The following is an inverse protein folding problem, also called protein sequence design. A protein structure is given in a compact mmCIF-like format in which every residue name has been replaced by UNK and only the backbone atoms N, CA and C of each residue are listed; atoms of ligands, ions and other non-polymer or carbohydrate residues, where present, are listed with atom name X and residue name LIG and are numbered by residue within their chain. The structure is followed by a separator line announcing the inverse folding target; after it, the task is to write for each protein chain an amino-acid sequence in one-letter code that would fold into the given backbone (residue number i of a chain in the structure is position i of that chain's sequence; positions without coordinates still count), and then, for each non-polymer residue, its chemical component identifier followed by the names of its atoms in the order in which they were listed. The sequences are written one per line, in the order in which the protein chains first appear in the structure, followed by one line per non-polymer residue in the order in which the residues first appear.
data_IF_859500362161
#
_entry.id   IF_859500362161
#
_cell.length_a   1.000
_cell.length_b   1.000
_cell.length_c   1.000
_cell.angle_alpha   90.00
_cell.angle_beta   90.00
_cell.angle_gamma   90.00
#
_symmetry.space_group_name_H-M   'P 1'
#
loop_
_entity.id
_entity.type
_entity.pdbx_description
1 polymer ?
#
# COMPACT_ATOMS: atom_id res chain seq x y z
N UNK A 1 -1.67 21.65 14.27
CA UNK A 1 -1.89 20.00 13.79
C UNK A 1 -2.68 19.75 12.38
N UNK A 2 -2.63 19.68 11.62
CA UNK A 2 -4.27 18.54 10.89
C UNK A 2 -3.57 17.48 10.35
N UNK A 3 -3.98 16.67 10.69
CA UNK A 3 -4.07 14.91 10.34
C UNK A 3 -4.56 14.82 9.33
N UNK A 4 -4.00 14.18 8.32
CA UNK A 4 -4.90 14.16 7.04
C UNK A 4 -5.68 11.96 7.33
N UNK A 5 -6.83 12.03 7.85
CA UNK A 5 -6.96 10.73 7.81
C UNK A 5 -7.26 10.09 6.50
N UNK A 6 -6.73 9.27 6.27
CA UNK A 6 -6.65 8.23 4.32
C UNK A 6 -7.87 7.43 5.44
N UNK A 7 -9.61 7.64 4.89
CA UNK A 7 -10.63 7.32 4.73
C UNK A 7 -10.63 7.16 2.95
N UNK A 8 -10.08 5.63 2.56
CA UNK A 8 -11.15 5.43 0.89
C UNK A 8 -12.23 4.93 1.54
N UNK A 9 -13.08 5.65 0.90
CA UNK A 9 -14.59 5.43 0.15
C UNK A 9 -14.42 4.03 -0.80
N UNK A 10 -15.21 2.69 -0.41
CA UNK A 10 -15.04 1.82 -1.52
C UNK A 10 -15.67 2.46 -2.49
N UNK A 11 -15.23 2.95 -3.70
CA UNK A 11 -16.20 3.26 -4.84
C UNK A 11 -16.27 2.57 -5.79
N UNK A 12 -17.81 1.44 -5.27
CA UNK A 12 -18.48 0.29 -6.58
C UNK A 12 -18.40 1.62 -7.31
N UNK A 13 -17.85 1.32 -8.71
CA UNK A 13 -18.12 1.77 -9.76
C UNK A 13 -19.05 1.60 -10.35
N UNK A 14 -20.13 2.42 -10.12
CA UNK A 14 -21.29 2.61 -10.78
C UNK A 14 -22.12 3.58 -11.65
N UNK A 15 -21.47 4.31 -12.64
CA UNK A 15 -21.85 5.15 -13.73
C UNK A 15 -22.39 6.25 -13.22
N UNK A 16 -21.24 7.33 -13.98
CA UNK A 16 -21.05 8.51 -13.72
C UNK A 16 -22.26 10.09 -13.29
N UNK A 17 -21.86 10.68 -12.47
CA UNK A 17 -22.24 12.19 -12.30
C UNK A 17 -21.74 12.94 -11.53
N UNK A 18 -21.07 13.96 -12.38
CA UNK A 18 -20.26 14.77 -11.17
C UNK A 18 -21.04 16.22 -10.78
N UNK A 19 -20.54 16.73 -9.45
CA UNK A 19 -21.10 17.45 -8.78
C UNK A 19 -20.05 18.30 -9.04
N UNK A 20 -20.34 19.72 -9.70
CA UNK A 20 -19.62 20.19 -9.80
C UNK A 20 -19.27 21.52 -8.89
N UNK A 21 -18.65 21.95 -7.75
CA UNK A 21 -18.13 22.78 -6.72
C UNK A 21 -17.57 24.23 -7.68
N UNK A 22 -18.35 24.65 -7.53
CA UNK A 22 -17.93 26.40 -8.24
C UNK A 22 -17.43 26.97 -7.11
N UNK A 23 -16.37 27.03 -7.39
CA UNK A 23 -15.28 28.29 -6.68
C UNK A 23 -15.49 29.12 -7.14
N UNK A 24 -15.97 30.41 -6.54
CA UNK A 24 -15.76 31.78 -7.23
C UNK A 24 -14.62 33.23 -7.80
N UNK A 25 -13.62 31.97 -8.37
CA UNK A 25 -12.89 32.72 -8.97
C UNK A 25 -12.53 32.59 -10.52
N UNK A 26 -12.75 32.79 -11.38
CA UNK A 26 -12.98 32.53 -13.08
C UNK A 26 -12.07 32.18 -13.75
N UNK A 27 -11.44 30.71 -13.04
CA UNK A 27 -10.77 29.77 -14.02
C UNK A 27 -11.04 28.23 -14.36
N UNK A 28 -11.24 28.23 -15.54
CA UNK A 28 -12.03 27.47 -16.43
C UNK A 28 -10.82 26.26 -16.95
N UNK A 29 -10.85 25.66 -16.28
CA UNK A 29 -9.69 24.32 -16.85
C UNK A 29 -10.57 23.31 -17.47
N UNK A 30 -10.41 23.93 -18.88
CA UNK A 30 -11.30 22.92 -19.69
C UNK A 30 -10.03 21.60 -19.64
N UNK A 31 -10.19 20.34 -19.68
CA UNK A 31 -9.96 19.42 -19.44
C UNK A 31 -10.51 19.07 -20.79
N UNK A 32 -9.74 19.03 -22.08
CA UNK A 32 -10.29 18.02 -22.97
C UNK A 32 -9.84 16.73 -22.98
N UNK A 33 -10.23 16.36 -23.15
CA UNK A 33 -9.95 14.35 -23.11
C UNK A 33 -9.21 14.48 -24.62
N UNK A 34 -7.72 14.35 -24.13
CA UNK A 34 -6.77 13.83 -25.17
C UNK A 34 -6.72 11.94 -24.73
N UNK A 35 -7.04 10.81 -26.09
CA UNK A 35 -6.60 9.49 -25.82
C UNK A 35 -5.47 9.26 -24.98
N UNK A 36 -5.41 9.53 -23.39
CA UNK A 36 -4.14 10.17 -22.96
C UNK A 36 -4.17 8.77 -21.47
N UNK A 37 -2.93 8.49 -21.38
CA UNK A 37 -2.18 7.29 -20.66
C UNK A 37 -2.85 7.69 -19.42
N UNK A 38 -3.23 5.86 -19.40
CA UNK A 38 -3.63 5.63 -18.10
C UNK A 38 -2.86 5.71 -16.86
N UNK A 39 -3.10 6.14 -15.51
CA UNK A 39 -1.92 6.31 -14.25
C UNK A 39 -1.60 4.40 -14.25
N UNK A 40 -0.23 4.81 -14.00
CA UNK A 40 0.94 3.80 -13.83
C UNK A 40 1.20 3.48 -12.65
N UNK A 41 1.47 2.83 -11.48
CA UNK A 41 2.32 2.46 -10.79
C UNK A 41 3.03 1.39 -10.73
N UNK A 42 4.69 1.54 -11.17
CA UNK A 42 5.06 0.87 -11.39
C UNK A 42 5.94 0.11 -10.45
N UNK A 43 6.14 -0.94 -10.09
CA UNK A 43 7.12 -1.46 -8.82
C UNK A 43 8.26 -1.74 -9.57
N UNK A 44 8.98 -1.14 -8.57
CA UNK A 44 10.61 -1.01 -8.81
C UNK A 44 11.11 -2.29 -7.88
N UNK A 45 12.04 -2.10 -7.34
CA UNK A 45 13.48 -2.90 -6.57
C UNK A 45 12.58 -3.12 -5.39
N UNK A 46 12.37 -4.36 -4.79
CA UNK A 46 12.67 -4.24 -3.16
C UNK A 46 13.80 -5.19 -2.38
N UNK A 47 14.04 -4.54 -1.04
CA UNK A 47 15.28 -4.89 -0.78
C UNK A 47 14.81 -5.27 0.51
N UNK A 48 15.15 -6.20 0.73
CA UNK A 48 15.06 -6.66 2.15
C UNK A 48 15.92 -7.06 2.86
N UNK A 49 16.28 -6.63 4.39
CA UNK A 49 17.75 -6.91 5.13
C UNK A 49 17.50 -7.56 6.70
N UNK A 50 17.77 -8.51 6.83
CA UNK A 50 17.59 -8.26 8.32
C UNK A 50 18.03 -7.40 9.38
N UNK A 51 17.77 -7.17 10.48
CA UNK A 51 17.37 -6.25 11.39
C UNK A 51 19.14 -6.65 12.68
N UNK A 52 19.83 -5.74 12.46
CA UNK A 52 20.64 -6.21 13.34
C UNK A 52 21.15 -6.93 14.30
N UNK A 53 19.80 -7.26 15.43
CA UNK A 53 19.54 -8.13 16.27
C UNK A 53 19.04 -9.35 15.72
N UNK A 54 18.64 -9.68 14.37
CA UNK A 54 18.37 -11.21 13.55
C UNK A 54 16.70 -11.08 13.99
N UNK A 55 16.01 -10.30 14.61
CA UNK A 55 14.95 -10.34 15.07
C UNK A 55 13.50 -10.08 13.73
N UNK A 56 14.04 -9.59 13.38
CA UNK A 56 12.76 -8.66 12.11
C UNK A 56 13.89 -8.93 10.64
N UNK A 57 12.99 -7.69 9.91
CA UNK A 57 13.49 -7.68 8.38
C UNK A 57 13.20 -6.10 8.47
N UNK A 58 14.36 -5.60 7.48
CA UNK A 58 14.11 -3.72 7.56
C UNK A 58 14.02 -4.27 5.91
N UNK A 59 12.68 -3.78 5.59
CA UNK A 59 12.04 -3.60 4.21
C UNK A 59 11.96 -2.36 3.74
N UNK A 60 11.96 -2.29 1.93
CA UNK A 60 12.67 -1.23 1.51
C UNK A 60 11.94 -1.38 -0.23
N UNK A 61 10.59 -0.90 -0.45
CA UNK A 61 10.30 -1.17 -1.56
C UNK A 61 10.43 0.20 -2.34
N UNK A 62 10.73 0.07 -3.41
CA UNK A 62 11.10 1.48 -4.75
C UNK A 62 10.10 1.16 -5.59
N UNK A 63 9.85 2.30 -6.48
CA UNK A 63 8.87 2.14 -7.75
C UNK A 63 8.66 3.94 -7.86
N UNK A 64 7.69 3.62 -9.03
CA UNK A 64 7.83 4.97 -10.57
C UNK A 64 6.59 4.99 -10.57
N UNK A 65 5.63 6.39 -10.35
CA UNK A 65 4.15 6.70 -10.82
C UNK A 65 4.48 7.37 -12.13
N UNK A 66 3.31 7.27 -13.33
CA UNK A 66 3.43 7.93 -13.99
C UNK A 66 2.16 8.64 -14.36
N UNK A 67 1.40 9.57 -14.60
CA UNK A 67 0.64 10.44 -14.09
C UNK A 67 0.02 10.27 -16.06
N UNK A 68 -1.36 10.72 -16.05
CA UNK A 68 -2.01 10.90 -17.18
C UNK A 68 -1.35 11.85 -18.61
N UNK A 69 -0.60 12.67 -17.82
CA UNK A 69 -0.38 14.49 -18.53
C UNK A 69 1.17 13.78 -18.73
N UNK A 70 1.67 12.70 -18.49
CA UNK A 70 3.27 11.72 -18.44
C UNK A 70 3.94 12.60 -17.19
N UNK A 71 2.90 13.37 -15.94
CA UNK A 71 3.65 13.52 -14.80
C UNK A 71 4.67 12.46 -14.06
N UNK A 72 6.04 12.43 -13.62
CA UNK A 72 6.49 11.87 -12.90
C UNK A 72 6.73 11.93 -11.69
N UNK A 73 7.24 11.02 -10.89
CA UNK A 73 7.43 10.89 -9.55
C UNK A 73 7.90 9.36 -9.35
N UNK A 74 9.22 9.31 -8.15
CA UNK A 74 9.31 8.06 -7.73
C UNK A 74 9.21 8.46 -6.54
N UNK A 75 8.94 6.94 -5.77
CA UNK A 75 8.68 6.91 -4.55
C UNK A 75 9.30 5.44 -3.69
N UNK A 76 9.73 5.87 -2.75
CA UNK A 76 10.03 4.27 -1.55
C UNK A 76 9.07 4.63 -0.58
N UNK A 77 8.98 3.44 -0.14
CA UNK A 77 8.37 3.65 1.43
C UNK A 77 9.00 2.13 1.87
N UNK A 78 9.06 2.11 3.38
CA UNK A 78 9.50 1.02 4.16
C UNK A 78 9.06 0.90 6.11
N UNK A 79 9.23 -0.64 5.85
CA UNK A 79 8.64 -1.06 7.06
C UNK A 79 9.45 -1.63 8.13
N UNK A 80 9.59 -2.31 9.41
CA UNK A 80 10.38 -3.27 9.87
C UNK A 80 9.94 -4.02 10.90
N UNK A 81 9.88 -5.44 10.47
CA UNK A 81 9.04 -6.47 11.02
C UNK A 81 9.83 -6.33 12.64
N UNK A 82 8.89 -6.42 13.33
CA UNK A 82 9.36 -7.17 14.36
C UNK A 82 9.88 -6.01 15.39
N UNK A 83 9.73 -4.24 14.39
CA UNK A 83 9.36 -2.89 15.09
C UNK A 83 8.15 -2.68 16.41
N UNK A 84 8.56 -2.12 17.66
CA UNK A 84 7.14 -1.76 18.29
C UNK A 84 7.36 0.18 18.55
N UNK A 85 6.98 1.31 18.40
CA UNK A 85 5.91 0.88 17.41
C UNK A 85 5.74 0.51 15.81
N UNK A 86 4.51 -0.28 15.41
CA UNK A 86 4.34 -0.14 13.97
C UNK A 86 4.37 1.26 12.97
N UNK A 87 4.96 1.66 12.45
CA UNK A 87 5.68 2.86 11.68
C UNK A 87 6.54 2.71 10.44
N UNK A 88 5.27 2.93 9.74
CA UNK A 88 6.15 2.90 8.48
C UNK A 88 6.66 4.13 7.72
N UNK A 89 7.63 4.25 6.80
CA UNK A 89 8.20 5.44 6.30
C UNK A 89 7.88 6.03 4.67
N UNK A 90 7.93 7.14 4.16
CA UNK A 90 7.55 6.85 2.72
C UNK A 90 8.64 8.07 2.53
N UNK A 91 8.90 7.85 1.09
CA UNK A 91 9.91 9.12 0.39
C UNK A 91 8.89 9.14 -1.10
N UNK A 92 8.69 10.45 -1.45
CA UNK A 92 8.00 10.60 -2.62
C UNK A 92 8.77 12.17 -3.53
N UNK A 93 9.48 11.68 -4.46
CA UNK A 93 10.59 12.48 -5.10
C UNK A 93 9.85 13.05 -6.69
N UNK A 94 10.17 14.37 -7.16
CA UNK A 94 9.60 15.15 -7.84
C UNK A 94 9.91 16.03 -8.19
N UNK A 95 10.06 16.39 -9.77
CA UNK A 95 10.79 17.29 -10.39
C UNK A 95 12.25 17.40 -10.45
N UNK A 96 12.87 16.40 -10.84
CA UNK A 96 14.54 15.97 -11.15
C UNK A 96 14.88 17.23 -11.93
N UNK A 97 15.62 17.83 -11.14
CA UNK A 97 16.71 18.92 -11.73
C UNK A 97 16.17 20.04 -12.04
N UNK A 98 14.52 20.18 -12.08
CA UNK A 98 14.08 21.42 -12.04
C UNK A 98 14.02 22.07 -10.45
N UNK A 99 14.37 23.80 -10.66
CA UNK A 99 14.34 23.99 -9.60
C UNK A 99 13.03 24.42 -8.21
N UNK A 100 11.67 23.67 -8.94
CA UNK A 100 10.74 23.42 -8.10
C UNK A 100 10.57 21.85 -7.62
N UNK A 101 11.59 21.30 -7.84
CA UNK A 101 11.83 19.87 -7.74
C UNK A 101 11.94 19.71 -6.10
N UNK A 102 11.41 18.15 -5.26
CA UNK A 102 12.05 18.15 -4.09
C UNK A 102 11.83 16.83 -3.70
N UNK A 103 12.24 16.03 -2.64
CA UNK A 103 11.77 14.91 -2.22
C UNK A 103 11.06 15.19 -0.66
N UNK A 104 9.99 14.87 -0.68
CA UNK A 104 8.76 14.19 0.93
C UNK A 104 8.97 13.65 1.05
N UNK A 105 9.28 13.30 2.77
CA UNK A 105 9.42 12.59 3.46
C UNK A 105 8.38 12.67 4.39
N UNK A 106 7.41 11.69 4.80
CA UNK A 106 6.30 10.98 5.53
C UNK A 106 6.54 9.70 6.47
N UNK A 107 5.76 9.79 7.55
CA UNK A 107 5.46 8.38 8.59
C UNK A 107 4.35 7.81 8.49
N UNK A 108 4.04 6.68 8.40
CA UNK A 108 2.47 6.38 7.90
C UNK A 108 2.65 5.27 9.86
N UNK A 109 1.28 5.28 9.76
CA UNK A 109 0.90 4.98 11.44
C UNK A 109 -0.51 4.40 11.42
N UNK A 110 -0.71 3.26 11.98
CA UNK A 110 -2.16 2.85 12.61
C UNK A 110 -3.26 3.85 12.95
N UNK A 111 -4.28 4.47 12.36
CA UNK A 111 -5.08 5.48 13.28
C UNK A 111 -6.51 4.95 13.43
N UNK A 112 -6.81 4.62 13.98
CA UNK A 112 -8.42 3.38 13.90
C UNK A 112 -8.26 2.51 13.26
N UNK A 113 -9.62 2.46 12.48
CA UNK A 113 -9.29 0.99 11.84
C UNK A 113 -8.56 1.30 10.21
N UNK A 114 -8.02 2.53 10.01
CA UNK A 114 -6.91 2.46 9.03
C UNK A 114 -5.54 3.10 9.38
N UNK A 115 -4.82 3.95 8.28
CA UNK A 115 -3.67 4.48 8.79
C UNK A 115 -3.84 6.12 8.42
N UNK A 116 -3.07 7.00 8.93
CA UNK A 116 -2.40 8.32 8.60
C UNK A 116 -1.11 8.68 8.18
N UNK A 117 -0.71 9.66 7.38
CA UNK A 117 0.15 10.12 7.13
C UNK A 117 0.65 11.43 8.51
N UNK A 118 2.08 11.72 8.20
CA UNK A 118 2.62 12.71 8.79
C UNK A 118 4.16 13.35 7.81
N UNK A 119 4.21 14.06 7.57
CA UNK A 119 5.63 14.87 7.41
C UNK A 119 6.44 14.64 8.29
N UNK A 120 7.50 14.41 8.21
CA UNK A 120 8.81 14.63 8.88
C UNK A 120 9.95 15.25 8.17
N UNK A 121 10.70 15.59 9.27
CA UNK A 121 11.99 16.25 8.73
C UNK A 121 13.39 14.81 8.13
N UNK A 122 13.34 13.92 9.27
CA UNK A 122 14.30 12.92 8.94
C UNK A 122 13.93 12.23 7.57
N UNK A 123 14.72 12.28 6.39
CA UNK A 123 14.82 11.94 5.16
C UNK A 123 14.61 10.01 5.75
N UNK A 124 14.03 9.57 4.94
CA UNK A 124 14.21 7.92 4.31
C UNK A 124 14.23 7.77 3.63
N UNK A 125 14.55 8.10 2.48
CA UNK A 125 15.39 7.13 1.14
C UNK A 125 15.46 7.94 0.18
N UNK A 126 16.24 8.21 -0.79
CA UNK A 126 16.63 8.96 -2.14
C UNK A 126 16.09 8.32 -3.25
N UNK A 127 15.18 9.08 -3.60
CA UNK A 127 14.46 8.28 -4.76
C UNK A 127 14.75 8.80 -6.68
N UNK A 128 14.85 8.45 -7.68
CA UNK A 128 15.58 9.19 -8.98
C UNK A 128 14.73 10.75 -8.96
N UNK A 129 13.74 10.51 -9.28
CA UNK A 129 13.06 12.21 -9.47
C UNK A 129 13.33 12.72 -8.60
N UNK A 130 13.41 12.59 -7.36
CA UNK A 130 13.88 13.40 -6.16
C UNK A 130 14.88 14.70 -6.62
N UNK A 131 14.39 15.87 -5.80
CA UNK A 131 15.03 16.90 -5.78
C UNK A 131 16.04 17.11 -4.11
N UNK A 132 16.06 18.19 -3.87
CA UNK A 132 16.28 18.11 -2.32
C UNK A 132 15.31 17.45 -1.51
N UNK A 133 15.77 17.47 -0.01
CA UNK A 133 15.15 16.31 0.97
C UNK A 133 14.33 17.66 1.55
N UNK A 134 13.04 17.72 1.64
CA UNK A 134 12.28 18.66 2.55
C UNK A 134 12.25 18.58 3.39
N UNK A 135 12.02 19.88 4.53
CA UNK A 135 11.30 19.64 5.72
C UNK A 135 9.96 19.47 6.46
N UNK A 136 9.62 18.99 6.84
CA UNK A 136 8.08 19.01 7.41
C UNK A 136 7.32 20.06 6.85
N UNK A 137 7.58 21.66 7.09
CA UNK A 137 7.55 22.65 7.27
C UNK A 137 7.57 23.51 5.61
N UNK A 138 8.63 22.41 4.90
CA UNK A 138 8.60 22.97 3.52
C UNK A 138 7.93 22.32 2.60
N UNK A 139 7.60 21.19 3.30
CA UNK A 139 6.93 19.98 1.90
C UNK A 139 5.09 20.82 2.81
N UNK A 140 5.12 20.83 3.82
CA UNK A 140 3.69 22.01 3.75
C UNK A 140 3.36 23.07 3.24
N UNK A 141 4.41 23.93 3.17
CA UNK A 141 4.21 24.95 1.78
C UNK A 141 4.46 24.85 0.58
N UNK A 142 4.94 23.71 -0.14
CA UNK A 142 5.28 23.46 -1.43
C UNK A 142 4.09 23.61 -1.91
N UNK A 143 4.00 24.07 -3.26
CA UNK A 143 2.66 23.94 -4.23
C UNK A 143 2.56 22.38 -4.95
N UNK A 144 3.41 21.65 -5.03
CA UNK A 144 2.85 20.20 -5.66
C UNK A 144 2.97 19.59 -4.59
N UNK A 145 2.53 20.11 -3.04
CA UNK A 145 2.19 18.89 -1.83
C UNK A 145 1.09 18.13 -2.06
N UNK A 146 -0.45 18.97 -2.93
CA UNK A 146 -1.53 18.01 -3.32
C UNK A 146 -1.40 16.98 -4.25
N UNK A 147 -0.10 16.86 -5.27
CA UNK A 147 0.24 16.26 -6.24
C UNK A 147 0.93 15.63 -5.31
N UNK A 148 1.78 15.46 -4.57
CA UNK A 148 2.73 13.98 -3.95
C UNK A 148 1.40 13.15 -2.95
N UNK A 149 0.60 14.29 -2.93
CA UNK A 149 -0.63 12.96 -1.55
C UNK A 149 -1.20 12.05 -2.90
N UNK A 150 -1.96 12.66 -3.49
CA UNK A 150 -2.44 12.21 -5.00
C UNK A 150 -1.10 10.85 -5.22
N UNK A 151 -0.42 11.21 -6.09
CA UNK A 151 0.77 10.05 -5.88
C UNK A 151 0.75 9.01 -4.46
N UNK A 152 0.95 9.30 -3.73
CA UNK A 152 0.72 8.75 -2.41
C UNK A 152 -0.71 7.86 -1.96
N UNK A 153 -1.28 8.25 -2.43
CA UNK A 153 -2.84 7.66 -2.94
C UNK A 153 -3.11 6.59 -3.95
N UNK A 154 -2.26 6.74 -5.29
CA UNK A 154 -2.08 5.98 -5.92
C UNK A 154 -1.29 4.60 -5.55
N UNK A 155 0.00 5.09 -4.90
CA UNK A 155 0.82 4.03 -4.67
C UNK A 155 0.13 2.69 -3.57
N UNK A 156 -0.40 3.36 -2.68
CA UNK A 156 -1.18 2.72 -1.94
C UNK A 156 -2.26 1.82 -2.15
N UNK A 157 -2.89 2.23 -3.06
CA UNK A 157 -4.52 1.41 -4.24
C UNK A 157 -3.45 0.30 -5.08
N UNK A 158 -2.19 0.64 -5.42
CA UNK A 158 -1.83 -0.51 -6.93
C UNK A 158 -0.16 -0.90 -6.85
N UNK A 159 -0.18 -0.71 -5.82
CA UNK A 159 1.47 -1.06 -5.12
C UNK A 159 1.23 -2.49 -4.28
N UNK A 160 1.43 -3.59 -4.52
CA UNK A 160 0.87 -4.54 -3.68
C UNK A 160 1.91 -4.97 -2.52
N UNK A 161 2.93 -4.80 -2.80
CA UNK A 161 3.99 -4.51 -1.21
C UNK A 161 3.36 -3.20 -0.53
N UNK A 162 2.74 -2.16 -1.06
CA UNK A 162 1.98 -1.18 0.06
C UNK A 162 0.97 -1.87 0.66
N UNK A 163 0.32 -3.00 -0.08
CA UNK A 163 -0.83 -3.86 0.86
C UNK A 163 -0.15 -4.66 1.80
N UNK A 164 0.92 -5.19 1.65
CA UNK A 164 1.77 -5.94 2.61
C UNK A 164 2.38 -5.11 3.82
N UNK A 165 2.62 -3.94 3.46
CA UNK A 165 3.13 -3.31 4.40
C UNK A 165 2.12 -2.53 5.07
N UNK A 166 0.77 -2.48 4.94
CA UNK A 166 0.06 -1.97 5.05
C UNK A 166 -1.11 -3.35 6.62
N UNK A 167 -1.02 -4.06 6.20
CA UNK A 167 -1.74 -5.31 6.59
C UNK A 167 -0.05 -5.33 8.21
N UNK A 168 0.79 -5.09 7.81
CA UNK A 168 1.69 -5.11 8.44
C UNK A 168 1.18 -3.97 9.86
N UNK A 169 1.31 -2.64 9.42
CA UNK A 169 1.03 -1.60 9.82
C UNK A 169 -0.33 -1.98 10.56
N UNK A 170 -0.71 -2.12 10.04
CA UNK A 170 -2.56 -2.53 10.97
C UNK A 170 -2.76 -3.62 11.72
N UNK A 171 -1.83 -4.30 12.03
CA UNK A 171 -1.84 -6.01 12.53
C UNK A 171 -2.89 -6.29 11.75
N UNK A 172 -3.40 -7.08 10.76
CA UNK A 172 -4.57 -7.30 10.01
C UNK A 172 -4.34 -8.57 10.42
N UNK A 173 -5.58 -9.49 11.36
CA UNK A 173 -5.71 -11.02 11.85
C UNK A 173 -6.24 -11.45 10.71
N UNK A 174 -6.16 -12.90 10.87
CA UNK A 174 -6.39 -14.10 9.83
C UNK A 174 -6.74 -15.61 10.63
N UNK A 175 -7.28 -16.04 10.30
CA UNK A 175 -7.66 -17.28 10.59
C UNK A 175 -6.93 -18.22 9.50
N UNK A 176 -6.39 -19.42 9.91
CA UNK A 176 -5.63 -20.35 9.37
C UNK A 176 -5.97 -21.95 9.77
N UNK A 177 -6.38 -22.71 8.77
CA UNK A 177 -6.15 -23.93 9.21
C UNK A 177 -4.81 -24.25 10.25
N UNK A 178 -4.84 -25.59 11.03
CA UNK A 178 -3.83 -26.01 12.05
C UNK A 178 -2.66 -26.29 10.94
N UNK A 179 -2.76 -26.69 10.25
CA UNK A 179 -1.45 -27.32 9.16
C UNK A 179 -1.24 -25.99 8.43
N UNK A 180 -1.68 -25.32 8.16
CA UNK A 180 -1.11 -23.48 7.82
C UNK A 180 -0.64 -23.22 8.49
N UNK A 181 -1.15 -22.84 9.74
CA UNK A 181 -0.66 -22.53 10.97
C UNK A 181 1.03 -22.89 11.39
N UNK A 182 0.51 -24.19 11.46
CA UNK A 182 1.87 -25.00 11.73
C UNK A 182 2.80 -25.11 10.81
N UNK A 183 2.80 -24.61 9.92
CA UNK A 183 3.81 -24.82 8.06
C UNK A 183 3.63 -25.95 7.83
N UNK A 184 2.70 -27.01 8.08
CA UNK A 184 3.12 -28.37 7.68
C UNK A 184 2.27 -28.23 6.48
N UNK A 185 1.51 -27.34 5.89
CA UNK A 185 0.83 -27.37 4.56
C UNK A 185 0.62 -26.02 4.31
N UNK A 186 0.94 -25.87 2.81
CA UNK A 186 0.76 -23.98 2.04
C UNK A 186 -0.73 -23.62 2.12
N UNK A 187 -0.72 -22.05 2.36
CA UNK A 187 -2.10 -22.12 1.52
C UNK A 187 -2.39 -22.55 0.41
N UNK A 188 -3.72 -23.19 0.07
CA UNK A 188 -3.98 -23.21 -1.00
C UNK A 188 -5.56 -22.38 -1.31
N UNK A 189 -5.81 -22.20 -0.50
CA UNK A 189 -7.50 -21.33 -0.72
C UNK A 189 -7.45 -20.21 0.31
N UNK A 190 -8.06 -18.83 0.21
CA UNK A 190 -7.73 -17.69 0.64
C UNK A 190 -8.67 -17.02 0.15
N UNK A 191 -9.60 -16.57 1.71
CA UNK A 191 -10.55 -15.43 1.90
C UNK A 191 -10.52 -14.75 2.44
N UNK A 192 -11.83 -13.53 2.19
CA UNK A 192 -11.84 -12.46 2.76
C UNK A 192 -13.22 -12.60 2.48
N UNK A 193 -13.84 -13.07 4.21
CA UNK A 193 -14.99 -12.74 4.41
C UNK A 193 -15.63 -11.33 4.43
N UNK A 194 -16.85 -12.03 3.69
CA UNK A 194 -17.80 -10.51 3.75
C UNK A 194 -18.77 -9.61 4.72
N UNK A 195 -19.26 -10.91 5.98
CA UNK A 195 -19.96 -10.49 6.80
C UNK A 195 -18.81 -10.02 7.92
N UNK A 196 -17.62 -10.43 8.17
CA UNK A 196 -16.96 -9.77 9.44
C UNK A 196 -15.50 -9.52 8.79
N UNK A 197 -15.10 -9.43 7.46
CA UNK A 197 -13.89 -8.80 6.98
C UNK A 197 -12.75 -9.66 7.61
N UNK A 198 -12.85 -11.08 8.16
CA UNK A 198 -11.44 -11.82 8.64
C UNK A 198 -11.11 -12.59 7.50
N UNK A 199 -10.00 -12.68 7.49
CA UNK A 199 -8.73 -13.44 6.11
C UNK A 199 -8.97 -14.41 6.79
N UNK A 200 -9.11 -15.50 5.94
CA UNK A 200 -9.13 -17.23 5.98
C UNK A 200 -8.21 -17.65 5.07
N UNK A 201 -6.58 -18.64 5.69
CA UNK A 201 -6.27 -18.97 4.87
C UNK A 201 -6.10 -20.82 5.07
N UNK A 202 -6.27 -21.29 4.28
CA UNK A 202 -6.58 -23.04 4.39
C UNK A 202 -5.96 -23.42 3.29
N UNK A 203 -5.29 -24.77 3.97
CA UNK A 203 -4.42 -25.36 3.13
C UNK A 203 -5.32 -26.76 2.73
N UNK A 204 -4.53 -27.75 2.59
CA UNK A 204 -4.93 -28.97 1.79
C UNK A 204 -6.18 -29.59 2.43
N UNK A 205 -6.30 -29.59 3.77
CA UNK A 205 -6.50 -30.24 4.38
C UNK A 205 -8.01 -29.62 4.79
N UNK A 206 -9.16 -30.12 4.28
CA UNK A 206 -10.72 -29.28 4.94
C UNK A 206 -10.47 -28.41 6.62
N UNK A 207 -10.99 -27.07 6.20
CA UNK A 207 -10.97 -26.61 7.56
C UNK A 207 -12.33 -27.35 8.31
N UNK A 208 -12.55 -27.68 9.15
CA UNK A 208 -13.29 -28.21 10.34
C UNK A 208 -13.72 -26.81 11.51
N UNK A 209 -14.51 -26.29 11.12
CA UNK A 209 -15.07 -24.95 11.93
C UNK A 209 -15.01 -24.11 13.46
N UNK A 210 -14.00 -25.24 14.20
CA UNK A 210 -13.49 -25.31 15.64
C UNK A 210 -12.35 -25.36 15.66
N UNK A 211 -11.04 -25.57 14.63
CA UNK A 211 -10.15 -25.70 14.64
C UNK A 211 -8.54 -24.62 14.26
N UNK A 212 -9.14 -23.45 13.82
CA UNK A 212 -9.01 -22.50 13.21
C UNK A 212 -7.72 -21.60 14.22
N UNK A 213 -7.01 -21.22 13.71
CA UNK A 213 -5.47 -20.66 14.77
C UNK A 213 -5.57 -19.04 13.80
N UNK A 214 -5.34 -18.19 15.00
CA UNK A 214 -5.57 -17.27 14.77
C UNK A 214 -4.04 -16.35 14.64
N UNK A 215 -3.90 -15.65 13.76
CA UNK A 215 -2.45 -14.94 13.26
C UNK A 215 -2.68 -13.56 12.80
N UNK A 216 -1.20 -13.26 12.12
CA UNK A 216 -1.60 -11.84 11.70
C UNK A 216 -1.00 -12.39 10.03
N UNK A 217 -2.05 -11.95 8.95
CA UNK A 217 -1.79 -12.10 7.97
C UNK A 217 -0.81 -11.49 6.79
N UNK A 218 0.19 -10.64 7.39
CA UNK A 218 1.52 -10.32 7.24
C UNK A 218 2.53 -11.64 7.21
N UNK A 219 2.38 -12.19 8.69
CA UNK A 219 3.54 -13.32 8.90
C UNK A 219 3.40 -14.27 7.73
N UNK A 220 2.10 -14.64 7.29
CA UNK A 220 1.54 -15.64 5.94
C UNK A 220 2.38 -15.20 4.98
N UNK A 221 2.67 -13.87 4.59
CA UNK A 221 3.19 -13.46 3.53
C UNK A 221 4.83 -13.21 3.91
N UNK A 222 5.46 -12.93 4.92
CA UNK A 222 7.16 -13.93 5.15
C UNK A 222 7.33 -15.16 4.78
N UNK A 223 6.62 -16.25 5.42
CA UNK A 223 6.45 -17.68 4.74
C UNK A 223 6.22 -17.24 3.07
N UNK A 224 5.25 -17.07 2.47
CA UNK A 224 5.07 -17.09 1.25
C UNK A 224 4.62 -16.01 0.62
N UNK A 225 6.00 -15.25 0.32
CA UNK A 225 5.77 -13.71 -0.40
C UNK A 225 5.08 -13.97 -1.70
N UNK A 226 4.28 -15.17 -2.36
CA UNK A 226 2.83 -14.85 -3.48
C UNK A 226 2.02 -14.44 -2.93
N UNK A 227 1.73 -14.50 -1.70
CA UNK A 227 0.19 -13.89 -1.33
C UNK A 227 0.43 -12.68 -1.24
N UNK A 228 1.16 -11.91 -1.91
CA UNK A 228 1.40 -10.51 -2.26
C UNK A 228 0.27 -10.20 -3.50
N UNK A 229 0.19 -11.48 -4.41
CA UNK A 229 -0.77 -10.68 -5.11
C UNK A 229 -2.29 -11.09 -5.47
N UNK A 230 -2.67 -11.16 -3.75
CA UNK A 230 -3.66 -11.05 -3.38
C UNK A 230 -4.39 -10.57 -2.72
N UNK A 231 -3.56 -9.25 -2.50
CA UNK A 231 -3.98 -9.02 -0.80
C UNK A 231 -4.60 -7.83 -1.17
N UNK A 232 -5.28 -7.51 -2.28
CA UNK A 232 -6.43 -6.56 -2.63
C UNK A 232 -7.98 -7.17 -2.79
N UNK A 233 -7.89 -8.46 -2.63
CA UNK A 233 -8.81 -9.41 -2.75
C UNK A 233 -10.18 -8.52 -1.80
N UNK A 234 -11.31 -8.57 -2.49
CA UNK A 234 -12.46 -7.58 -1.77
C UNK A 234 -13.09 -8.80 -0.95
N UNK A 235 -13.68 -8.23 0.18
CA UNK A 235 -14.41 -8.73 1.25
C UNK A 235 -15.53 -9.46 -0.08
N UNK A 236 -15.62 -10.56 0.58
CA UNK A 236 -16.76 -11.98 -0.02
C UNK A 236 -15.97 -12.52 -0.95
N UNK A 237 -14.72 -12.39 -1.32
CA UNK A 237 -14.07 -13.12 -2.32
C UNK A 237 -12.65 -13.66 -2.06
N UNK A 238 -12.84 -15.06 -2.76
CA UNK A 238 -11.95 -15.89 -2.54
C UNK A 238 -11.29 -16.44 -4.03
N UNK A 239 -10.01 -16.64 -3.74
CA UNK A 239 -8.90 -17.03 -4.13
C UNK A 239 -8.14 -18.32 -4.03
N UNK A 240 -7.77 -19.04 -4.96
CA UNK A 240 -7.55 -20.51 -4.85
C UNK A 240 -6.23 -21.04 -6.38
N UNK A 241 -5.18 -21.80 -5.59
CA UNK A 241 -4.09 -22.45 -6.30
C UNK A 241 -3.90 -23.70 -6.32
N UNK A 242 -3.56 -24.09 -7.42
CA UNK A 242 -2.89 -25.98 -7.59
C UNK A 242 -1.96 -26.29 -6.53
N UNK A 243 -1.13 -25.57 -6.20
CA UNK A 243 0.20 -25.62 -5.39
C UNK A 243 0.88 -24.03 -5.46
N UNK A 244 2.29 -24.10 -4.35
CA UNK A 244 2.93 -23.18 -4.44
C UNK A 244 3.35 -22.68 -5.84
N UNK A 245 3.65 -21.04 -5.89
CA UNK A 245 4.44 -20.97 -7.11
C UNK A 245 2.78 -21.31 -8.55
N UNK A 246 2.09 -22.07 -7.90
CA UNK A 246 0.98 -21.57 -9.39
C UNK A 246 -0.25 -20.04 -8.74
N UNK A 247 0.02 -20.01 -10.56
CA UNK A 247 -1.32 -18.56 -9.85
C UNK A 247 -2.63 -18.63 -9.25
N UNK A 248 -2.65 -17.78 -8.48
CA UNK A 248 -4.33 -17.80 -7.97
C UNK A 248 -5.23 -17.78 -9.24
N UNK A 249 -6.35 -18.22 -8.90
CA UNK A 249 -7.60 -18.30 -9.58
C UNK A 249 -8.43 -18.17 -8.99
N UNK A 250 -9.72 -17.57 -9.25
CA UNK A 250 -10.72 -17.52 -8.89
C UNK A 250 -11.24 -16.28 -9.05
N UNK A 251 -12.68 -16.09 -7.88
CA UNK A 251 -13.39 -14.71 -7.73
C UNK A 251 -12.77 -13.35 -7.45
N UNK A 252 -11.66 -12.76 -8.39
CA UNK A 252 -10.41 -12.26 -7.74
C UNK A 252 -10.92 -10.94 -8.60
#
# INVERSE_FOLDING_TARGET
MRERLGVVPVIVAESASWVAVACACGAMFSISYVAGVEIQVLEGALVEVPTGDGTGMDRRAFGEFVGPGGELASYAFGWTTGSDPHVARLSIGIGAGNPGGGTFHAVMFANEDAHAFSLVDEPFERVPQGGPDLTADQSRAHEDLPFVWWVTDHVMQHDRRAWWMRHWLLGTTCIQTPEVFERHEPVLLISHDADDGVWQLIGATDATGSTGKLGHLHHAVDEDPSLINILDLPPGRSAVRAGVGKPWTGDI
#
